data_IF_157339349375
#
_entry.id   IF_157339349375
#
_cell.length_a   1.000
_cell.length_b   1.000
_cell.length_c   1.000
_cell.angle_alpha   90.00
_cell.angle_beta   90.00
_cell.angle_gamma   90.00
#
_symmetry.space_group_name_H-M   'P 1'
#
loop_
_entity.id
_entity.type
_entity.pdbx_description
1 polymer ?
#
# COMPACT_ATOMS: atom_id res chain seq x y z
N UNK A 1 20.61 -7.59 6.22
CA UNK A 1 19.80 -6.34 6.50
C UNK A 1 20.33 -5.82 7.48
N UNK A 2 20.47 -4.29 7.35
CA UNK A 2 20.95 -3.48 8.24
C UNK A 2 20.01 -3.47 9.25
N UNK A 3 20.57 -3.40 10.58
CA UNK A 3 19.42 -3.78 12.27
C UNK A 3 18.87 -2.03 11.76
N UNK A 4 19.59 -1.17 11.66
CA UNK A 4 18.46 -0.06 12.11
C UNK A 4 17.21 0.16 11.28
N UNK A 5 16.68 -0.66 10.09
CA UNK A 5 15.32 -0.88 9.84
C UNK A 5 14.60 -1.61 9.64
N UNK A 6 15.01 -2.78 11.20
CA UNK A 6 14.60 -3.42 11.30
C UNK A 6 12.84 -3.18 12.12
N UNK A 7 12.41 -1.51 12.46
CA UNK A 7 11.57 -1.22 13.00
C UNK A 7 10.20 -1.05 11.50
N UNK A 8 10.66 -1.23 10.40
CA UNK A 8 9.86 -0.91 9.13
C UNK A 8 9.21 -2.23 9.10
N UNK A 9 9.39 -3.55 9.66
CA UNK A 9 8.62 -4.39 9.54
C UNK A 9 8.22 -5.50 10.58
N UNK A 10 8.36 -4.33 11.50
CA UNK A 10 7.31 -4.82 12.50
C UNK A 10 5.71 -4.17 12.44
N UNK A 11 5.14 -5.29 13.37
CA UNK A 11 3.49 -4.69 13.23
C UNK A 11 2.94 -3.77 13.33
N UNK A 12 1.86 -3.15 13.06
CA UNK A 12 1.49 -1.87 14.05
C UNK A 12 -0.36 -2.25 13.87
N UNK A 13 -0.64 -1.65 15.07
CA UNK A 13 -2.00 -1.77 14.78
C UNK A 13 -2.83 -0.36 15.12
N UNK A 14 -3.52 -0.37 13.90
CA UNK A 14 -4.00 1.32 13.62
C UNK A 14 -5.63 1.48 14.82
N UNK A 15 -5.89 2.95 15.16
CA UNK A 15 -6.99 3.06 15.75
C UNK A 15 -8.16 2.15 15.69
N UNK A 16 -8.80 1.77 14.40
CA UNK A 16 -10.09 1.21 14.16
C UNK A 16 -9.41 -0.06 14.18
N UNK A 17 -8.70 -1.05 14.76
CA UNK A 17 -7.93 -2.55 15.55
C UNK A 17 -7.55 -3.32 14.21
N UNK A 18 -7.46 -2.85 12.98
CA UNK A 18 -6.83 -3.67 12.13
C UNK A 18 -5.45 -3.03 11.79
N UNK A 19 -4.65 -4.45 12.18
CA UNK A 19 -3.21 -4.92 12.04
C UNK A 19 -2.58 -5.04 10.57
N UNK A 20 -1.73 -3.86 10.26
CA UNK A 20 -0.53 -4.07 9.25
C UNK A 20 0.71 -4.66 9.73
N UNK A 21 0.95 -5.57 8.90
CA UNK A 21 2.35 -6.33 8.71
C UNK A 21 3.87 -6.18 8.79
N UNK A 22 3.31 -4.65 8.43
CA UNK A 22 4.61 -3.80 8.59
C UNK A 22 4.16 -2.64 8.58
N UNK A 23 5.56 -1.10 8.53
CA UNK A 23 4.92 -0.06 8.28
C UNK A 23 5.25 0.55 6.73
N UNK A 24 5.10 -0.05 5.89
CA UNK A 24 5.45 0.21 4.18
C UNK A 24 3.54 0.52 4.12
N UNK A 25 3.74 1.61 3.18
CA UNK A 25 2.45 2.28 2.88
C UNK A 25 2.58 2.37 1.25
N UNK A 26 1.65 2.15 0.52
CA UNK A 26 2.01 2.75 -1.11
C UNK A 26 0.87 3.88 -1.31
N UNK A 27 1.55 4.83 -1.20
CA UNK A 27 0.63 6.32 -1.23
C UNK A 27 -0.15 6.08 -3.09
N UNK A 28 -0.96 6.81 -2.71
CA UNK A 28 -2.28 6.82 -4.05
C UNK A 28 -1.14 7.05 -5.18
N UNK A 29 -1.35 6.92 -6.39
CA UNK A 29 -0.67 6.95 -7.06
C UNK A 29 -1.30 7.15 -8.51
N UNK A 30 -1.46 8.21 -9.58
CA UNK A 30 -2.25 8.21 -10.77
C UNK A 30 -1.32 7.60 -11.59
N UNK A 31 -2.19 6.59 -12.53
CA UNK A 31 -1.32 6.21 -13.45
C UNK A 31 -2.11 6.07 -14.99
N UNK A 32 -3.25 6.45 -14.96
CA UNK A 32 -3.54 6.93 -16.35
C UNK A 32 -4.12 5.86 -17.31
N UNK A 33 -4.16 4.63 -16.60
CA UNK A 33 -4.52 3.34 -17.38
C UNK A 33 -5.92 3.11 -17.61
N UNK A 34 -6.88 3.98 -17.27
CA UNK A 34 -8.24 3.22 -16.94
C UNK A 34 -8.95 3.56 -18.33
N UNK A 35 -10.19 2.65 -18.49
CA UNK A 35 -11.19 2.78 -19.82
C UNK A 35 -11.20 4.22 -20.19
N UNK A 36 -11.72 4.78 -21.09
CA UNK A 36 -12.05 6.37 -21.57
C UNK A 36 -13.58 6.71 -20.45
N UNK A 37 -14.19 5.56 -19.90
CA UNK A 37 -15.81 5.67 -19.20
C UNK A 37 -15.44 5.45 -17.83
N UNK A 38 -14.19 5.73 -17.41
CA UNK A 38 -13.74 5.64 -15.59
C UNK A 38 -13.34 4.26 -15.33
N UNK A 39 -14.48 3.43 -16.00
CA UNK A 39 -13.82 2.34 -15.43
C UNK A 39 -12.50 1.13 -15.49
N UNK A 40 -12.35 0.45 -14.70
CA UNK A 40 -11.04 -0.37 -13.98
C UNK A 40 -10.43 -1.00 -15.21
N UNK A 41 -9.50 -0.79 -15.76
CA UNK A 41 -8.74 -1.71 -17.46
C UNK A 41 -7.49 -2.90 -16.80
N UNK A 42 -7.85 -4.05 -17.30
CA UNK A 42 -7.28 -5.01 -17.40
C UNK A 42 -5.85 -4.68 -16.72
N UNK A 43 -4.98 -4.01 -17.12
CA UNK A 43 -3.43 -3.87 -16.79
C UNK A 43 -3.51 -2.99 -15.32
N UNK A 44 -4.75 -2.42 -14.58
CA UNK A 44 -4.48 -2.38 -13.19
C UNK A 44 -5.19 -3.13 -12.42
N UNK A 45 -5.04 -4.26 -12.68
CA UNK A 45 -5.75 -5.27 -12.26
C UNK A 45 -4.62 -6.23 -11.99
#
# INVERSE_FOLDING_TARGET
>A
MDKKFEPLFEKVTLPNKVELRNRFVLAPLTHVSSNDDGTISDVEI
#
